data_IF_251633790412
#
_entry.id   IF_251633790412
#
_cell.length_a   1.000
_cell.length_b   1.000
_cell.length_c   1.000
_cell.angle_alpha   90.00
_cell.angle_beta   90.00
_cell.angle_gamma   90.00
#
_symmetry.space_group_name_H-M   'P 1'
#
loop_
_entity.id
_entity.type
_entity.pdbx_description
1 polymer ?
#
# COMPACT_ATOMS: atom_id res chain seq x y z
N UNK A 1 -61.39 -40.11 38.44
CA UNK A 1 -60.71 -39.48 39.34
C UNK A 1 -59.61 -38.61 38.83
N UNK A 2 -59.49 -37.64 38.58
CA UNK A 2 -58.45 -36.57 37.87
C UNK A 2 -58.15 -35.86 38.96
N UNK A 3 -56.70 -35.63 39.37
CA UNK A 3 -56.95 -34.93 40.62
C UNK A 3 -56.53 -33.40 39.91
N UNK A 4 -56.98 -32.35 39.40
CA UNK A 4 -56.95 -31.31 38.70
C UNK A 4 -55.61 -30.43 39.12
N UNK A 5 -55.59 -30.73 40.40
CA UNK A 5 -54.52 -29.62 41.19
C UNK A 5 -53.15 -30.32 41.01
N UNK A 6 -53.05 -31.50 41.12
CA UNK A 6 -52.00 -32.21 40.61
C UNK A 6 -51.29 -31.86 39.28
N UNK A 7 -51.88 -31.91 38.48
CA UNK A 7 -51.65 -31.63 36.94
C UNK A 7 -51.72 -30.20 36.65
N UNK A 8 -52.15 -29.53 37.87
CA UNK A 8 -51.78 -27.72 37.58
C UNK A 8 -50.34 -27.38 38.18
N UNK A 9 -50.35 -28.19 39.67
CA UNK A 9 -48.98 -27.65 39.67
C UNK A 9 -47.85 -28.56 38.96
N UNK A 10 -47.30 -29.88 38.12
CA UNK A 10 -46.89 -30.49 37.38
C UNK A 10 -46.65 -29.06 35.65
N UNK A 11 -47.54 -28.70 36.13
CA UNK A 11 -47.81 -27.55 34.47
C UNK A 11 -46.87 -26.64 35.05
N UNK A 12 -47.10 -25.51 36.18
CA UNK A 12 -46.46 -24.86 36.73
C UNK A 12 -45.11 -24.93 36.62
N UNK A 13 -44.60 -25.93 37.32
CA UNK A 13 -43.20 -26.66 37.52
C UNK A 13 -42.62 -26.60 36.37
N UNK A 14 -42.89 -27.43 35.33
CA UNK A 14 -42.47 -27.22 33.65
C UNK A 14 -42.14 -26.02 33.85
N UNK A 15 -43.15 -24.99 33.26
CA UNK A 15 -43.11 -23.60 33.09
C UNK A 15 -41.64 -22.95 33.91
N UNK A 16 -41.74 -23.24 35.19
CA UNK A 16 -40.48 -22.64 35.78
C UNK A 16 -39.52 -23.02 35.61
N UNK A 17 -39.38 -24.84 35.38
CA UNK A 17 -37.99 -25.21 34.94
C UNK A 17 -37.30 -24.57 33.48
N UNK A 18 -38.38 -24.55 32.37
CA UNK A 18 -38.15 -24.23 31.59
C UNK A 18 -37.51 -22.50 31.31
N UNK A 19 -38.22 -21.97 32.32
CA UNK A 19 -37.57 -20.30 32.76
C UNK A 19 -36.51 -20.34 33.11
N UNK A 20 -35.85 -21.26 34.23
CA UNK A 20 -34.95 -21.14 34.62
C UNK A 20 -33.47 -21.32 33.84
N UNK A 21 -33.92 -22.76 32.69
CA UNK A 21 -33.54 -22.98 31.95
C UNK A 21 -32.73 -21.51 30.91
N UNK A 22 -33.62 -21.21 30.57
CA UNK A 22 -33.33 -20.14 29.36
C UNK A 22 -32.48 -18.89 30.42
N UNK A 23 -32.72 -18.67 31.73
CA UNK A 23 -32.29 -17.51 32.66
C UNK A 23 -30.97 -18.15 32.69
N UNK A 24 -30.40 -19.59 32.70
CA UNK A 24 -29.07 -20.32 33.20
C UNK A 24 -28.44 -20.00 31.43
N UNK A 25 -29.07 -20.36 30.72
CA UNK A 25 -28.24 -20.29 29.24
C UNK A 25 -28.08 -18.91 29.44
N UNK A 26 -28.72 -17.65 29.59
CA UNK A 26 -28.53 -16.37 29.43
C UNK A 26 -27.11 -15.83 30.42
N UNK A 27 -27.13 -16.58 31.58
CA UNK A 27 -25.83 -16.16 32.61
C UNK A 27 -24.49 -16.87 32.10
N UNK A 28 -24.89 -17.87 31.65
CA UNK A 28 -23.75 -19.09 30.84
C UNK A 28 -22.70 -18.42 30.04
N UNK A 29 -24.09 -17.60 29.20
CA UNK A 29 -23.14 -17.16 28.20
C UNK A 29 -22.85 -15.88 27.55
N UNK A 30 -23.23 -14.50 28.91
CA UNK A 30 -23.42 -13.54 29.25
C UNK A 30 -24.13 -12.24 28.20
N UNK A 31 -25.07 -13.41 27.66
CA UNK A 31 -25.37 -12.87 26.48
C UNK A 31 -27.25 -12.45 26.86
N UNK A 32 -27.67 -11.58 26.43
CA UNK A 32 -29.22 -10.95 26.77
C UNK A 32 -29.86 -12.38 26.07
N UNK A 33 -29.85 -12.21 24.42
CA UNK A 33 -30.16 -12.85 23.08
C UNK A 33 -28.96 -13.88 22.75
N UNK A 34 -29.49 -15.37 22.88
CA UNK A 34 -28.86 -16.46 22.63
C UNK A 34 -29.55 -16.84 21.25
N UNK A 35 -30.96 -17.43 20.94
CA UNK A 35 -31.82 -17.66 20.23
C UNK A 35 -32.70 -16.57 19.62
N UNK A 36 -32.79 -16.83 18.22
CA UNK A 36 -33.68 -16.39 17.63
C UNK A 36 -34.99 -16.15 17.85
N UNK A 37 -35.22 -17.05 18.93
CA UNK A 37 -36.55 -16.91 19.53
C UNK A 37 -36.75 -16.03 20.44
N UNK A 38 -35.78 -15.86 21.17
CA UNK A 38 -35.99 -14.53 22.11
C UNK A 38 -36.12 -13.35 21.47
N UNK A 39 -35.14 -12.71 20.30
CA UNK A 39 -35.77 -11.71 19.68
C UNK A 39 -34.71 -12.15 17.90
N UNK A 40 -35.45 -11.95 17.32
CA UNK A 40 -35.05 -11.92 15.84
C UNK A 40 -35.01 -10.90 15.67
N UNK A 41 -35.22 -9.59 15.59
CA UNK A 41 -34.81 -8.22 15.17
C UNK A 41 -33.46 -7.73 15.72
N UNK A 42 -33.18 -7.86 17.48
CA UNK A 42 -32.46 -7.65 17.29
C UNK A 42 -30.66 -8.50 17.45
N UNK A 43 -31.15 -10.15 17.25
CA UNK A 43 -30.12 -10.28 16.65
C UNK A 43 -29.73 -10.73 15.88
N UNK A 44 -30.42 -10.34 14.81
CA UNK A 44 -30.37 -9.79 13.11
C UNK A 44 -29.59 -8.65 13.44
N UNK A 45 -29.56 -7.40 13.85
CA UNK A 45 -29.29 -5.81 14.29
C UNK A 45 -27.46 -6.38 14.70
N UNK A 46 -27.83 -7.48 16.22
CA UNK A 46 -26.25 -7.75 16.28
C UNK A 46 -25.71 -8.65 15.91
N UNK A 47 -25.86 -9.24 14.90
CA UNK A 47 -24.97 -10.00 14.15
C UNK A 47 -24.35 -9.11 13.15
N UNK A 48 -25.25 -7.90 12.27
CA UNK A 48 -24.65 -7.11 11.26
C UNK A 48 -23.82 -6.30 11.89
N UNK A 49 -24.15 -5.98 12.91
CA UNK A 49 -23.09 -5.34 14.15
C UNK A 49 -21.36 -5.70 14.24
N UNK A 50 -21.85 -7.11 14.45
CA UNK A 50 -20.42 -8.12 14.53
C UNK A 50 -19.87 -8.00 13.42
N UNK A 51 -20.48 -8.26 12.06
CA UNK A 51 -20.04 -8.56 11.14
C UNK A 51 -19.07 -7.36 10.36
N UNK A 52 -19.61 -6.11 10.86
CA UNK A 52 -19.40 -4.77 11.10
C UNK A 52 -18.15 -4.33 11.64
N UNK A 53 -17.84 -4.65 12.60
CA UNK A 53 -16.90 -4.74 13.49
C UNK A 53 -15.73 -5.71 12.87
N UNK A 54 -16.05 -6.95 12.79
CA UNK A 54 -14.56 -7.34 12.26
C UNK A 54 -14.15 -7.07 10.91
N UNK A 55 -15.30 -6.85 9.80
CA UNK A 55 -14.65 -6.21 8.79
C UNK A 55 -13.81 -4.75 8.91
N UNK A 56 -14.61 -3.86 9.85
CA UNK A 56 -13.40 -2.85 10.15
C UNK A 56 -12.20 -2.81 10.61
N UNK A 57 -12.37 -4.18 11.59
CA UNK A 57 -10.95 -4.49 11.90
C UNK A 57 -9.95 -4.89 11.13
N UNK A 58 -10.78 -6.06 10.11
CA UNK A 58 -9.60 -6.09 8.71
C UNK A 58 -9.30 -4.94 7.77
N UNK A 59 -10.22 -4.08 7.85
CA UNK A 59 -9.87 -2.84 7.47
C UNK A 59 -9.06 -2.09 7.85
N UNK A 60 -8.55 -2.11 9.11
CA UNK A 60 -7.62 -1.43 9.76
C UNK A 60 -6.65 -1.92 9.58
N UNK A 61 -6.30 -3.08 9.90
CA UNK A 61 -5.09 -3.78 9.10
C UNK A 61 -4.99 -4.28 7.80
N UNK A 62 -5.33 -3.58 6.91
CA UNK A 62 -5.26 -3.58 5.40
C UNK A 62 -4.47 -2.37 5.49
N UNK A 63 -5.11 -1.04 6.02
CA UNK A 63 -4.66 0.64 5.82
C UNK A 63 -3.20 0.08 6.37
N UNK A 64 -3.13 -0.51 7.53
CA UNK A 64 -1.70 -0.35 7.96
C UNK A 64 -0.70 -0.69 7.01
N UNK A 65 -1.25 -2.22 6.27
CA UNK A 65 -0.47 -3.17 5.58
C UNK A 65 -0.22 -1.96 4.30
N UNK A 66 -1.62 -1.02 3.53
CA UNK A 66 -0.85 -0.07 2.67
C UNK A 66 -0.27 0.68 3.44
N UNK A 67 -0.09 1.53 4.35
CA UNK A 67 0.91 2.10 5.11
C UNK A 67 2.13 1.97 4.73
N UNK A 68 2.47 0.37 5.49
CA UNK A 68 3.64 -0.46 5.13
C UNK A 68 4.72 -0.19 3.93
N UNK A 69 3.33 -0.62 2.37
CA UNK A 69 3.61 -0.76 1.13
C UNK A 69 4.28 0.62 0.78
N UNK A 70 3.70 2.28 1.08
CA UNK A 70 3.71 2.88 0.63
C UNK A 70 5.45 3.58 1.16
N UNK A 71 5.24 3.49 2.54
CA UNK A 71 6.70 3.41 3.35
C UNK A 71 7.68 2.81 2.56
N UNK A 72 7.75 1.45 2.29
CA UNK A 72 8.70 0.94 1.69
C UNK A 72 9.19 1.24 0.25
N UNK A 73 8.14 1.58 -0.72
CA UNK A 73 8.27 2.12 -1.83
C UNK A 73 9.00 3.47 -1.86
N UNK A 74 8.09 4.37 -0.98
CA UNK A 74 9.28 5.77 -0.80
C UNK A 74 10.66 5.34 -0.46
N UNK A 75 10.99 4.13 0.39
CA UNK A 75 12.57 4.35 0.95
C UNK A 75 13.00 3.96 -0.49
N UNK A 76 12.89 2.71 -0.98
CA UNK A 76 13.40 2.88 -2.48
C UNK A 76 13.38 3.78 -3.68
N UNK A 77 12.42 4.62 -3.68
CA UNK A 77 12.40 6.30 -4.41
C UNK A 77 13.61 7.24 -3.79
N UNK A 78 13.65 6.94 -2.43
CA UNK A 78 14.63 8.07 -2.15
C UNK A 78 16.27 7.27 -2.27
N UNK A 79 16.97 6.14 -2.36
CA UNK A 79 17.89 5.57 -2.86
C UNK A 79 17.74 5.62 -4.20
N UNK A 80 16.60 6.09 -5.29
CA UNK A 80 17.19 6.54 -6.48
C UNK A 80 17.09 7.38 -6.73
N UNK A 81 16.13 8.79 -5.62
CA UNK A 81 17.36 10.29 -5.75
C UNK A 81 18.43 10.11 -5.65
N UNK A 82 18.94 9.56 -4.45
CA UNK A 82 20.25 9.52 -3.85
C UNK A 82 21.13 9.45 -5.17
N UNK A 83 21.07 8.41 -5.85
CA UNK A 83 21.76 7.70 -6.99
C UNK A 83 21.57 9.11 -8.18
N UNK A 84 20.41 9.68 -8.68
CA UNK A 84 20.28 10.72 -9.58
C UNK A 84 21.01 12.00 -9.34
N UNK A 85 21.19 12.38 -7.94
CA UNK A 85 21.82 13.42 -7.52
C UNK A 85 23.54 13.47 -7.68
N UNK A 86 23.84 12.08 -7.43
CA UNK A 86 25.38 12.11 -7.80
C UNK A 86 25.77 11.89 -8.70
N UNK A 87 24.23 11.34 -10.15
CA UNK A 87 24.65 11.35 -11.69
C UNK A 87 24.65 12.72 -12.24
N UNK A 88 24.33 13.24 -11.16
CA UNK A 88 23.95 15.41 -11.56
C UNK A 88 25.46 15.97 -10.99
N UNK A 89 25.70 15.82 -10.22
CA UNK A 89 27.32 15.65 -9.39
C UNK A 89 28.18 15.33 -10.57
N UNK A 90 28.23 14.54 -10.95
CA UNK A 90 29.38 13.98 -12.08
C UNK A 90 29.01 14.35 -13.48
N UNK A 91 27.73 14.70 -13.75
CA UNK A 91 27.66 15.92 -15.11
C UNK A 91 28.03 16.91 -14.73
N UNK A 92 27.94 17.67 -14.16
CA UNK A 92 28.23 18.96 -13.31
C UNK A 92 29.79 19.22 -13.26
N UNK A 93 30.38 18.08 -13.12
CA UNK A 93 32.33 17.45 -13.10
C UNK A 93 32.40 17.73 -13.96
N UNK A 94 32.07 16.76 -15.54
CA UNK A 94 32.00 17.12 -16.69
C UNK A 94 32.43 17.57 -17.45
N UNK A 95 31.17 18.92 -17.17
CA UNK A 95 30.63 19.94 -17.95
C UNK A 95 31.71 20.93 -17.82
N UNK A 96 32.60 20.87 -16.72
CA UNK A 96 33.83 21.93 -16.60
C UNK A 96 34.68 21.60 -17.70
N UNK A 97 35.59 22.26 -18.23
CA UNK A 97 36.39 22.37 -19.07
C UNK A 97 37.94 22.09 -18.50
N UNK A 98 37.87 22.27 -17.26
CA UNK A 98 39.44 21.54 -16.98
C UNK A 98 39.64 20.18 -17.20
N UNK A 99 38.89 18.96 -17.33
CA UNK A 99 38.69 17.89 -17.15
C UNK A 99 39.26 17.78 -18.80
N UNK A 100 40.50 16.49 -19.36
CA UNK A 100 40.42 16.19 -20.54
C UNK A 100 39.75 15.11 -20.69
N UNK A 101 39.20 15.01 -22.35
CA UNK A 101 38.86 13.54 -22.43
C UNK A 101 38.25 12.56 -21.74
N UNK A 102 40.18 11.77 -21.65
CA UNK A 102 40.43 10.70 -20.26
C UNK A 102 39.58 10.66 -19.68
N UNK A 103 39.85 11.66 -18.51
CA UNK A 103 38.97 12.22 -17.36
C UNK A 103 37.66 11.47 -17.18
N UNK A 104 36.81 12.29 -18.42
CA UNK A 104 35.52 12.57 -18.62
C UNK A 104 35.39 10.89 -18.78
N UNK A 105 36.25 10.29 -19.82
CA UNK A 105 35.94 8.90 -20.20
C UNK A 105 35.63 7.63 -18.48
N UNK A 106 36.35 8.53 -17.41
CA UNK A 106 36.55 7.49 -16.39
C UNK A 106 35.43 7.89 -15.54
N UNK A 107 35.00 9.49 -15.61
CA UNK A 107 33.43 9.58 -15.02
C UNK A 107 32.50 8.77 -15.38
N UNK A 108 32.50 8.72 -16.98
CA UNK A 108 31.43 8.11 -17.51
C UNK A 108 31.29 6.21 -16.93
N UNK A 109 32.50 5.69 -16.75
CA UNK A 109 32.15 4.27 -16.18
C UNK A 109 31.47 4.76 -14.93
N UNK A 110 31.76 5.85 -13.81
CA UNK A 110 31.19 5.81 -12.81
C UNK A 110 29.47 6.32 -13.02
N UNK A 111 28.99 6.71 -14.14
CA UNK A 111 27.63 7.29 -14.74
C UNK A 111 26.93 5.61 -15.15
N UNK A 112 27.71 5.10 -15.88
CA UNK A 112 27.02 3.97 -16.55
C UNK A 112 26.68 2.94 -15.43
N UNK A 113 27.34 2.80 -13.93
CA UNK A 113 27.32 1.88 -13.02
C UNK A 113 26.20 2.92 -12.75
N UNK A 114 26.21 3.99 -11.95
CA UNK A 114 24.86 4.52 -11.16
C UNK A 114 23.72 4.05 -12.12
N UNK A 115 24.04 4.23 -13.91
CA UNK A 115 22.37 3.77 -14.30
C UNK A 115 22.27 2.42 -14.20
N UNK A 116 23.00 1.04 -14.28
CA UNK A 116 22.58 0.30 -13.71
C UNK A 116 21.82 0.04 -12.54
N UNK A 117 22.49 0.91 -11.62
CA UNK A 117 21.81 0.56 -10.26
C UNK A 117 20.54 1.35 -10.11
N UNK A 118 20.43 2.08 -10.36
CA UNK A 118 18.67 2.66 -10.94
C UNK A 118 18.10 1.49 -11.59
N UNK A 119 18.41 0.84 -12.13
CA UNK A 119 17.45 -0.03 -12.89
C UNK A 119 17.21 -1.37 -12.08
N UNK A 120 18.79 -1.76 -11.60
CA UNK A 120 18.70 -2.70 -10.01
C UNK A 120 17.64 -2.68 -8.94
N UNK A 121 17.79 -1.04 -8.85
CA UNK A 121 16.71 -0.83 -7.49
C UNK A 121 15.60 -0.96 -7.43
N UNK A 122 15.05 -0.70 -9.28
CA UNK A 122 14.00 -0.73 -10.00
C UNK A 122 12.95 -2.47 -9.86
N UNK A 123 14.16 -3.24 -10.39
CA UNK A 123 14.22 -4.62 -10.36
C UNK A 123 14.08 -5.36 -8.56
N UNK A 124 14.64 -4.69 -7.91
CA UNK A 124 14.59 -5.25 -6.68
C UNK A 124 13.72 -4.64 -5.56
N UNK A 125 13.15 -3.59 -5.75
CA UNK A 125 11.91 -3.00 -5.12
C UNK A 125 10.65 -4.08 -4.79
N UNK A 126 10.60 -4.52 -3.82
CA UNK A 126 9.65 -5.90 -3.81
C UNK A 126 8.97 -5.48 -2.69
N UNK A 127 7.75 -5.68 -2.73
CA UNK A 127 6.98 -5.59 -1.52
C UNK A 127 5.88 -6.97 -1.86
N UNK A 128 6.23 -8.08 -0.39
CA UNK A 128 5.42 -9.46 -0.89
C UNK A 128 5.63 -10.37 -2.12
N UNK A 129 6.79 -10.37 -2.58
CA UNK A 129 7.05 -10.70 -4.12
C UNK A 129 6.60 -9.96 -5.08
N UNK A 130 5.88 -8.79 -5.18
CA UNK A 130 5.37 -7.97 -5.81
C UNK A 130 6.54 -7.21 -6.34
N UNK A 131 7.13 -6.83 -7.70
CA UNK A 131 7.86 -5.85 -7.99
C UNK A 131 7.49 -4.53 -8.28
N UNK A 132 7.20 -3.32 -7.26
CA UNK A 132 7.17 -1.97 -7.61
C UNK A 132 7.19 -1.00 -8.30
N UNK A 133 8.44 -0.64 -8.96
CA UNK A 133 8.79 0.51 -9.33
C UNK A 133 9.10 -0.32 -11.07
N UNK A 134 8.94 -1.02 -11.50
CA UNK A 134 9.00 -1.69 -13.12
C UNK A 134 7.71 -1.34 -13.95
N UNK A 135 6.67 -0.60 -13.47
CA UNK A 135 5.61 -0.04 -13.86
C UNK A 135 4.05 -1.37 -13.85
N UNK A 136 4.45 -2.31 -12.84
CA UNK A 136 3.26 -3.10 -12.94
C UNK A 136 1.83 -2.22 -12.48
N UNK A 137 2.21 -1.47 -12.02
CA UNK A 137 0.86 -0.70 -10.69
C UNK A 137 1.15 1.02 -11.45
N UNK A 138 1.18 1.09 -12.55
CA UNK A 138 1.08 2.16 -13.07
C UNK A 138 -0.58 2.44 -13.69
N UNK A 139 -0.60 3.64 -13.55
CA UNK A 139 -2.16 3.52 -14.26
C UNK A 139 -2.77 3.22 -15.64
N UNK A 140 -1.71 2.99 -16.10
CA UNK A 140 -2.83 2.34 -17.21
C UNK A 140 -1.22 0.56 -17.03
N UNK A 141 -0.99 0.26 -16.06
CA UNK A 141 -0.50 -0.89 -15.71
C UNK A 141 -1.15 -2.16 -15.94
N UNK A 142 -0.55 -3.61 -16.48
CA UNK A 142 -1.68 -4.47 -15.93
C UNK A 142 -2.13 -4.98 -14.92
N UNK A 143 -2.15 -4.39 -13.72
CA UNK A 143 -2.17 -4.91 -12.39
C UNK A 143 -2.83 -3.25 -11.63
N UNK A 144 -3.21 -3.22 -10.96
CA UNK A 144 -4.09 -2.30 -10.36
C UNK A 144 -3.62 -2.70 -8.25
N UNK A 145 -3.14 -1.62 -7.81
CA UNK A 145 -2.81 -2.32 -6.15
C UNK A 145 -4.28 -1.34 -5.30
N UNK A 146 -4.80 -2.16 -5.20
CA UNK A 146 -6.24 -1.59 -4.24
C UNK A 146 -6.22 -2.49 -3.12
N UNK A 147 -6.50 -1.26 -2.18
CA UNK A 147 -6.65 -1.70 -0.35
C UNK A 147 -8.08 -1.09 -0.11
N UNK A 148 -8.74 -2.37 0.60
CA UNK A 148 -10.04 -2.40 0.79
C UNK A 148 -9.94 -1.60 2.07
N UNK A 149 -10.19 -0.52 2.42
CA UNK A 149 -10.36 0.30 3.62
C UNK A 149 -11.36 0.16 4.23
N UNK A 150 -12.44 -0.14 4.34
CA UNK A 150 -14.00 -0.19 4.75
C UNK A 150 -14.66 -1.40 5.17
N UNK A 151 -15.71 -1.66 5.89
CA UNK A 151 -16.03 -2.94 6.03
C UNK A 151 -17.13 -3.14 5.00
N UNK A 152 -17.23 -2.46 3.99
CA UNK A 152 -18.54 -2.45 2.51
C UNK A 152 -18.12 -2.54 1.65
N UNK A 153 -18.77 -2.51 0.79
CA UNK A 153 -18.32 -2.82 -0.56
C UNK A 153 -18.08 -1.47 -1.32
N UNK A 154 -17.13 -1.65 -2.26
CA UNK A 154 -16.54 -0.15 -3.08
C UNK A 154 -15.73 1.02 -1.86
N UNK A 155 -15.63 0.68 -0.64
CA UNK A 155 -14.87 1.07 -0.08
C UNK A 155 -13.65 1.08 0.08
N UNK A 156 -12.90 0.85 -0.90
CA UNK A 156 -11.23 0.97 -1.53
C UNK A 156 -10.85 1.95 -1.84
N UNK A 157 -9.57 1.88 -1.52
CA UNK A 157 -8.15 2.74 -2.34
C UNK A 157 -7.29 2.58 -3.25
N UNK A 158 -7.32 3.25 -4.63
CA UNK A 158 -6.15 2.20 -5.61
C UNK A 158 -5.09 3.29 -5.58
N UNK A 159 -3.95 2.86 -5.55
CA UNK A 159 -2.62 3.10 -5.26
C UNK A 159 -2.02 2.56 -6.69
N UNK A 160 -1.59 4.21 -7.41
CA UNK A 160 -0.29 4.05 -8.41
C UNK A 160 0.40 4.25 -8.45
N UNK A 161 1.55 3.54 -8.91
CA UNK A 161 3.19 4.06 -8.80
C UNK A 161 3.54 3.44 -10.55
N UNK A 162 4.13 4.58 -11.07
CA UNK A 162 4.79 4.80 -12.03
C UNK A 162 5.95 3.76 -12.58
N UNK A 163 6.57 3.57 -13.69
CA UNK A 163 7.23 3.32 -13.78
C UNK A 163 8.98 3.96 -13.69
N UNK A 164 9.50 3.51 -13.08
CA UNK A 164 11.04 4.18 -12.36
C UNK A 164 11.61 3.46 -13.04
N UNK A 165 12.25 2.70 -13.94
CA UNK A 165 13.56 2.39 -14.91
C UNK A 165 14.24 3.60 -15.24
N UNK A 166 15.28 3.09 -15.29
CA UNK A 166 16.29 4.20 -16.05
C UNK A 166 15.53 4.63 -17.41
N UNK A 167 15.40 3.50 -18.46
CA UNK A 167 14.64 3.64 -19.59
C UNK A 167 13.16 5.18 -19.19
N UNK A 168 12.60 4.66 -18.49
CA UNK A 168 11.20 5.57 -17.92
C UNK A 168 12.17 6.80 -17.55
N UNK A 169 12.80 6.97 -16.86
CA UNK A 169 13.40 8.17 -16.63
C UNK A 169 14.23 8.96 -17.61
N UNK A 170 14.32 8.39 -18.66
CA UNK A 170 15.06 8.74 -19.96
C UNK A 170 16.95 8.56 -19.95
N UNK A 171 17.18 7.97 -18.62
CA UNK A 171 18.51 7.89 -18.70
C UNK A 171 19.23 6.88 -19.83
N UNK A 172 18.36 5.90 -20.08
CA UNK A 172 18.66 4.99 -21.48
C UNK A 172 17.57 4.94 -22.60
N UNK A 173 17.91 4.76 -23.72
CA UNK A 173 17.61 5.12 -25.29
C UNK A 173 16.19 4.62 -24.93
N UNK A 174 15.34 4.93 -25.30
CA UNK A 174 13.78 4.65 -25.76
C UNK A 174 13.25 3.28 -26.42
N UNK A 175 14.35 2.74 -27.33
CA UNK A 175 14.16 2.07 -28.24
C UNK A 175 15.06 0.63 -27.58
N UNK A 176 15.65 0.36 -26.53
CA UNK A 176 15.92 -0.77 -25.82
C UNK A 176 17.19 -0.86 -25.89
N UNK A 177 18.01 0.23 -26.85
CA UNK A 177 19.40 0.07 -27.29
C UNK A 177 20.20 0.13 -25.97
N UNK A 178 21.28 -0.42 -25.86
CA UNK A 178 22.35 -0.20 -24.13
C UNK A 178 22.75 1.73 -24.42
N UNK A 179 22.37 2.29 -25.43
CA UNK A 179 22.69 3.95 -25.51
C UNK A 179 22.23 4.39 -24.06
N UNK A 180 23.07 4.51 -23.13
CA UNK A 180 23.06 5.19 -22.00
C UNK A 180 23.06 6.88 -21.79
N UNK A 181 23.10 7.87 -20.96
CA UNK A 181 23.66 9.02 -21.23
C UNK A 181 25.10 9.19 -21.05
N UNK A 182 25.34 10.00 -21.85
CA UNK A 182 26.74 10.05 -22.66
C UNK A 182 27.24 11.68 -22.00
N UNK A 183 28.40 11.55 -21.34
CA UNK A 183 29.09 13.27 -20.30
C UNK A 183 30.68 13.09 -20.84
N UNK A 184 31.15 12.59 -22.19
CA UNK A 184 32.23 12.15 -22.41
C UNK A 184 33.06 13.70 -22.97
N UNK A 185 31.68 14.86 -23.58
CA UNK A 185 31.61 15.82 -23.53
C UNK A 185 31.57 16.92 -23.12
N UNK A 186 31.43 18.23 -22.60
CA UNK A 186 31.11 19.45 -21.97
C UNK A 186 29.86 19.31 -22.41
N UNK A 187 29.40 19.80 -24.00
CA UNK A 187 27.33 19.59 -24.15
C UNK A 187 27.40 18.52 -23.98
N UNK A 188 27.37 17.29 -24.16
CA UNK A 188 26.56 15.81 -23.57
C UNK A 188 26.69 16.16 -22.10
N UNK A 189 27.97 16.61 -21.28
CA UNK A 189 27.40 16.52 -19.87
C UNK A 189 26.22 17.60 -19.53
N UNK A 190 25.84 19.04 -20.81
CA UNK A 190 25.15 19.88 -20.32
C UNK A 190 23.50 19.09 -20.73
N UNK A 191 24.14 18.48 -21.35
CA UNK A 191 22.60 17.88 -21.89
C UNK A 191 22.06 16.51 -20.63
N UNK A 192 22.61 15.96 -20.37
CA UNK A 192 22.39 15.08 -18.83
C UNK A 192 21.95 15.78 -17.77
N UNK A 193 22.46 17.14 -17.99
CA UNK A 193 21.69 17.66 -16.68
C UNK A 193 20.52 18.08 -16.40
N UNK A 194 20.29 18.05 -17.71
CA UNK A 194 18.49 18.60 -18.07
C UNK A 194 17.75 16.93 -18.32
N UNK A 195 18.17 16.23 -18.63
CA UNK A 195 17.44 14.91 -18.30
C UNK A 195 17.43 14.62 -17.01
N UNK A 196 18.31 14.60 -16.07
CA UNK A 196 18.36 14.00 -14.71
C UNK A 196 17.72 15.31 -14.08
N UNK A 197 17.91 16.36 -14.03
CA UNK A 197 17.15 17.20 -13.37
C UNK A 197 15.14 17.16 -14.00
N UNK A 198 15.28 16.22 -15.32
CA UNK A 198 13.66 15.68 -15.39
C UNK A 198 13.26 14.44 -14.93
N UNK A 199 13.93 13.36 -14.66
CA UNK A 199 13.87 12.16 -13.63
C UNK A 199 14.05 12.86 -12.37
N UNK A 200 14.34 13.32 -11.29
CA UNK A 200 14.38 13.81 -10.43
C UNK A 200 13.07 14.50 -10.27
N UNK A 201 12.21 15.67 -11.35
CA UNK A 201 10.60 16.03 -10.82
C UNK A 201 10.28 14.83 -11.20
N UNK A 202 10.66 13.77 -12.23
CA UNK A 202 9.30 12.16 -12.08
C UNK A 202 9.55 11.67 -10.64
N UNK A 203 10.12 11.06 -10.47
CA UNK A 203 10.39 10.81 -9.08
C UNK A 203 9.59 11.69 -7.54
N UNK A 204 9.96 12.64 -7.62
CA UNK A 204 9.69 14.16 -6.70
C UNK A 204 8.43 13.66 -6.87
N UNK A 205 7.54 13.87 -7.77
CA UNK A 205 6.22 13.90 -8.19
C UNK A 205 5.82 12.68 -7.52
N UNK A 206 5.93 11.51 -7.95
CA UNK A 206 5.50 9.83 -7.42
C UNK A 206 5.55 10.15 -6.06
N UNK A 207 6.50 10.75 -6.00
CA UNK A 207 6.79 10.36 -4.10
C UNK A 207 5.91 11.50 -3.36
N UNK A 208 5.68 13.02 -3.34
CA UNK A 208 4.59 13.45 -3.36
C UNK A 208 3.11 12.90 -3.58
N UNK A 209 2.52 12.04 -4.62
CA UNK A 209 1.56 11.17 -4.41
C UNK A 209 1.72 10.39 -3.67
N UNK A 210 2.51 9.42 -3.45
CA UNK A 210 2.42 8.18 -2.34
C UNK A 210 2.82 9.05 -0.77
N UNK A 211 2.58 10.13 -0.64
CA UNK A 211 2.30 10.84 0.93
C UNK A 211 0.94 11.42 0.67
N UNK A 212 0.53 12.04 -0.83
CA UNK A 212 -0.58 12.05 -0.53
C UNK A 212 -1.92 10.55 -0.31
N UNK A 213 -1.03 9.74 -0.62
CA UNK A 213 -2.06 8.74 -0.02
C UNK A 213 -1.81 8.49 1.00
N UNK A 214 -0.83 8.10 1.76
CA UNK A 214 -0.15 7.85 2.95
C UNK A 214 -1.49 8.54 3.74
N UNK A 215 -1.24 10.16 3.95
CA UNK A 215 -2.07 10.44 4.25
C UNK A 215 -3.74 10.22 4.25
N UNK A 216 -4.12 10.19 3.46
CA UNK A 216 -5.58 9.68 2.96
C UNK A 216 -5.94 8.18 3.97
N UNK A 217 -4.91 7.33 3.61
CA UNK A 217 -4.86 6.45 4.18
C UNK A 217 -4.72 6.10 6.29
N UNK A 218 -3.72 7.03 6.68
CA UNK A 218 -4.20 8.06 8.03
C UNK A 218 -5.17 8.53 8.60
N UNK A 219 -6.35 9.33 7.47
CA UNK A 219 -6.98 9.70 8.14
C UNK A 219 -8.12 8.34 8.23
N UNK A 220 -8.09 7.55 6.68
CA UNK A 220 -9.72 6.54 7.14
C UNK A 220 -8.66 5.16 8.06
N UNK A 221 -7.49 5.86 8.53
CA UNK A 221 -7.22 4.41 10.12
C UNK A 221 -8.05 5.02 11.29
N UNK A 222 -7.79 6.64 11.10
CA UNK A 222 -8.81 7.41 12.32
C UNK A 222 -10.18 6.84 12.03
N UNK A 223 -11.23 7.20 11.14
CA UNK A 223 -12.53 6.74 10.16
C UNK A 223 -12.82 5.57 11.04
N UNK A 224 -12.10 4.89 10.52
CA UNK A 224 -12.28 3.25 11.52
C UNK A 224 -12.11 2.89 12.83
N UNK A 225 -11.37 3.17 13.44
CA UNK A 225 -10.67 3.65 14.38
C UNK A 225 -11.86 4.17 15.49
N UNK A 226 -12.97 4.85 15.19
CA UNK A 226 -14.10 5.21 15.96
C UNK A 226 -15.53 4.75 15.83
#
# INVERSE_FOLDING_TARGET
NHNMSSLYADRVTNISNESIMKNMEKLSSGERINRAGDDASGLAVSEKMRSQIRGLNQASKNINNGISFIQTTEGYLNETTDVLQRIRELAVQSANGIYSDEDRMQIQVEVSQLVAEVDRIASVAQFNGMNMLTGRFAAEGPSVMQFQVGANMDQNTRVFIGTMTAQALGLKGAQGGDEQIAISTPDQANMVLGTVDEALKVVNKQRAVLGAYQNRFEMAAKGVNV
#
